data_IF_633781052598
#
_entry.id   IF_633781052598
#
_cell.length_a   1.000
_cell.length_b   1.000
_cell.length_c   1.000
_cell.angle_alpha   90.00
_cell.angle_beta   90.00
_cell.angle_gamma   90.00
#
_symmetry.space_group_name_H-M   'P 1'
#
loop_
_entity.id
_entity.type
_entity.pdbx_description
1 polymer ?
#
# COMPACT_ATOMS: atom_id res chain seq x y z
N UNK A 1 -14.30 -13.43 2.83
CA UNK A 1 -13.98 -12.30 3.59
C UNK A 1 -14.35 -11.40 4.86
N UNK A 2 -14.00 -11.61 5.60
CA UNK A 2 -14.05 -11.51 7.09
C UNK A 2 -14.89 -9.73 7.09
N UNK A 3 -15.93 -10.01 8.59
CA UNK A 3 -17.05 -8.56 8.14
C UNK A 3 -16.07 -7.59 8.66
N UNK A 4 -15.08 -7.71 9.05
CA UNK A 4 -14.29 -6.31 9.04
C UNK A 4 -13.89 -6.01 7.87
N UNK A 5 -13.31 -6.76 7.05
CA UNK A 5 -12.68 -6.00 5.50
C UNK A 5 -14.06 -5.94 4.45
N UNK A 6 -15.56 -6.70 5.13
CA UNK A 6 -16.15 -5.68 4.68
C UNK A 6 -17.04 -4.32 4.90
N UNK A 7 -16.76 -3.92 6.05
CA UNK A 7 -16.98 -2.97 6.95
C UNK A 7 -15.69 -1.28 6.51
N UNK A 8 -14.65 -1.76 5.99
CA UNK A 8 -13.34 -0.98 5.80
C UNK A 8 -13.60 -1.18 3.93
N UNK A 9 -14.05 -1.00 3.29
CA UNK A 9 -14.18 -1.28 1.84
C UNK A 9 -15.63 -1.10 1.34
N UNK A 10 -16.47 -1.32 2.17
CA UNK A 10 -17.92 -0.63 1.72
C UNK A 10 -18.60 -0.22 3.44
N UNK A 11 -18.33 0.56 3.50
CA UNK A 11 -18.86 1.58 5.04
C UNK A 11 -20.18 1.57 4.93
N UNK A 12 -20.59 1.60 3.43
CA UNK A 12 -22.24 2.41 3.15
C UNK A 12 -23.22 1.28 3.58
N UNK A 13 -22.86 0.09 2.79
CA UNK A 13 -23.42 -1.14 2.90
C UNK A 13 -23.66 -1.56 4.55
N UNK A 14 -22.39 -1.65 5.43
CA UNK A 14 -22.29 -2.74 6.71
C UNK A 14 -22.78 -1.28 7.64
N UNK A 15 -21.73 0.13 7.54
CA UNK A 15 -21.88 1.14 8.56
C UNK A 15 -22.95 2.11 8.30
N UNK A 16 -23.41 2.29 7.37
CA UNK A 16 -24.43 3.16 6.77
C UNK A 16 -23.78 4.57 7.16
N UNK A 17 -22.66 4.81 6.87
CA UNK A 17 -21.40 6.12 6.57
C UNK A 17 -21.62 6.28 4.88
N UNK A 18 -22.30 6.89 4.57
CA UNK A 18 -22.13 7.84 3.10
C UNK A 18 -21.71 8.91 2.74
N UNK A 19 -21.04 9.42 1.43
CA UNK A 19 -20.86 10.21 1.08
C UNK A 19 -19.25 10.82 1.18
N UNK A 20 -18.75 11.64 1.27
CA UNK A 20 -17.62 12.28 1.87
C UNK A 20 -17.41 11.38 3.09
N UNK A 21 -17.77 11.14 4.25
CA UNK A 21 -17.61 10.67 5.01
C UNK A 21 -17.50 8.84 5.26
N UNK A 22 -17.79 8.76 3.97
CA UNK A 22 -17.36 7.26 4.35
C UNK A 22 -16.24 6.78 3.47
N UNK A 23 -15.85 7.74 2.58
CA UNK A 23 -14.30 8.00 2.00
C UNK A 23 -13.20 8.45 2.98
N UNK A 24 -13.66 9.47 4.09
CA UNK A 24 -12.64 9.67 4.88
C UNK A 24 -12.85 8.44 6.15
N UNK A 25 -13.98 7.89 6.45
CA UNK A 25 -13.49 6.46 7.07
C UNK A 25 -12.96 5.36 6.69
N UNK A 26 -13.07 5.11 5.36
CA UNK A 26 -11.93 3.98 4.47
C UNK A 26 -10.42 4.65 4.55
N UNK A 27 -10.01 6.22 4.48
CA UNK A 27 -8.61 6.65 4.23
C UNK A 27 -8.27 6.47 5.89
N UNK A 28 -8.97 6.91 6.84
CA UNK A 28 -8.52 6.59 8.17
C UNK A 28 -7.97 5.20 8.92
N UNK A 29 -8.89 4.13 8.21
CA UNK A 29 -9.09 2.96 8.33
C UNK A 29 -7.88 2.54 8.01
N UNK A 30 -7.66 2.68 6.08
CA UNK A 30 -6.75 2.38 5.81
C UNK A 30 -5.14 2.78 6.17
N UNK A 31 -5.15 3.95 6.68
CA UNK A 31 -3.88 4.31 7.00
C UNK A 31 -3.63 4.04 8.59
N UNK A 32 -4.75 3.73 9.76
CA UNK A 32 -4.12 2.95 10.77
C UNK A 32 -3.87 1.30 10.82
N UNK A 33 -4.82 0.95 9.43
CA UNK A 33 -3.72 -0.53 9.28
C UNK A 33 -2.21 -0.28 8.58
N UNK A 34 -2.14 0.76 7.93
CA UNK A 34 -0.60 0.73 7.43
C UNK A 34 0.13 1.24 8.07
N UNK A 35 -0.17 2.29 9.18
CA UNK A 35 0.89 2.76 10.26
C UNK A 35 1.36 1.38 11.37
N UNK A 36 0.07 0.97 11.57
CA UNK A 36 0.23 -0.86 12.70
C UNK A 36 1.13 -1.37 12.15
N UNK A 37 0.72 -1.82 10.82
CA UNK A 37 1.64 -3.12 9.75
C UNK A 37 3.36 -2.37 10.10
N UNK A 38 3.62 -1.28 9.37
CA UNK A 38 5.03 -0.65 9.88
C UNK A 38 5.45 -1.11 11.11
N UNK A 39 4.67 0.09 11.80
CA UNK A 39 5.10 -0.34 13.60
C UNK A 39 6.01 -1.58 13.49
N UNK A 40 4.89 -2.68 13.88
CA UNK A 40 5.22 -3.59 13.99
C UNK A 40 6.11 -4.35 12.70
N UNK A 41 6.30 -4.04 11.76
CA UNK A 41 7.38 -4.60 11.09
C UNK A 41 8.76 -3.85 11.55
N UNK A 42 8.78 -2.29 11.84
CA UNK A 42 9.86 -1.84 12.56
C UNK A 42 10.07 -2.57 13.70
N UNK A 43 9.68 -2.68 15.02
CA UNK A 43 9.54 -3.76 15.97
C UNK A 43 10.34 -5.01 15.65
N UNK A 44 9.52 -6.00 14.73
CA UNK A 44 10.07 -6.93 14.43
C UNK A 44 11.28 -7.41 13.49
N UNK A 45 12.14 -6.23 13.29
CA UNK A 45 13.15 -6.04 12.39
C UNK A 45 14.46 -5.09 12.95
N UNK A 46 14.14 -3.78 13.25
CA UNK A 46 15.12 -3.34 14.60
C UNK A 46 15.27 -3.65 15.63
N UNK A 47 14.23 -4.12 16.31
CA UNK A 47 14.14 -4.11 17.80
C UNK A 47 13.78 -3.30 18.01
N UNK A 48 12.38 -2.87 18.33
CA UNK A 48 11.94 -1.72 19.19
C UNK A 48 10.63 -1.88 19.63
N UNK A 49 9.74 -0.44 20.24
CA UNK A 49 8.50 -1.08 21.31
C UNK A 49 7.46 0.18 20.21
N UNK A 50 6.26 -0.37 20.21
CA UNK A 50 5.10 0.74 19.85
C UNK A 50 4.52 1.56 21.04
N UNK A 51 4.37 3.18 20.54
CA UNK A 51 3.88 3.93 21.48
C UNK A 51 2.33 3.94 21.23
N UNK A 52 1.67 3.53 21.75
CA UNK A 52 0.15 4.07 21.01
C UNK A 52 -0.40 5.28 20.56
N UNK A 53 -0.08 6.23 21.15
CA UNK A 53 0.66 7.22 21.42
C UNK A 53 1.03 8.19 20.71
N UNK A 54 1.74 7.72 20.30
CA UNK A 54 2.23 8.50 19.04
C UNK A 54 1.91 7.57 17.85
N UNK A 55 1.82 6.05 17.56
CA UNK A 55 0.86 5.60 16.69
C UNK A 55 0.10 6.56 16.04
N UNK A 56 -0.96 6.79 17.26
CA UNK A 56 -2.72 7.30 17.40
C UNK A 56 -1.92 9.08 16.50
N UNK A 57 -0.56 9.89 16.57
CA UNK A 57 -0.43 11.13 16.55
C UNK A 57 -0.20 10.72 14.80
N UNK A 58 1.00 9.74 14.38
CA UNK A 58 1.29 9.26 12.91
C UNK A 58 0.22 9.09 11.94
N UNK A 59 -1.13 7.95 12.50
CA UNK A 59 -2.05 8.09 11.81
C UNK A 59 -3.39 9.80 11.61
N UNK A 60 -2.85 9.72 12.97
CA UNK A 60 -3.95 11.84 12.44
C UNK A 60 -2.91 12.68 11.90
N UNK A 61 -2.24 12.63 11.88
CA UNK A 61 -0.93 13.33 10.69
C UNK A 61 -1.36 13.10 9.47
N UNK A 62 -0.90 11.95 9.38
CA UNK A 62 -0.84 11.31 7.42
C UNK A 62 -2.51 11.32 7.38
N UNK A 63 -3.58 11.62 8.41
CA UNK A 63 -4.98 11.52 7.64
C UNK A 63 -4.98 13.26 6.81
N UNK A 64 -4.47 13.79 8.17
CA UNK A 64 -4.82 15.61 7.67
C UNK A 64 -3.96 15.86 6.15
N UNK A 65 -2.86 15.12 6.31
CA UNK A 65 -2.28 15.29 4.87
C UNK A 65 -3.19 15.19 3.61
N UNK A 66 -3.08 13.82 3.92
CA UNK A 66 -3.75 13.28 2.45
C UNK A 66 -5.71 13.84 2.62
N UNK A 67 -5.87 13.76 3.34
CA UNK A 67 -7.48 14.32 3.33
C UNK A 67 -7.03 15.83 2.78
N UNK A 68 -6.19 17.20 2.83
CA UNK A 68 -5.60 18.06 2.62
C UNK A 68 -5.23 18.15 0.80
N UNK A 69 -4.40 16.79 0.85
CA UNK A 69 -4.18 16.82 -0.81
C UNK A 69 -5.64 16.39 -2.05
N UNK A 70 -5.70 15.22 -0.88
CA UNK A 70 -6.95 14.94 -2.09
C UNK A 70 -8.28 16.18 -2.24
N UNK A 71 -8.04 17.21 -1.07
CA UNK A 71 -8.87 18.62 -1.92
C UNK A 71 -8.20 18.96 -2.75
N UNK A 72 -6.98 19.20 -3.07
CA UNK A 72 -6.10 19.79 -3.94
C UNK A 72 -6.27 19.11 -5.13
N UNK A 73 -6.40 17.39 -5.39
CA UNK A 73 -6.56 16.88 -6.40
C UNK A 73 -7.86 16.50 -6.96
N UNK A 74 -8.65 16.84 -6.67
CA UNK A 74 -10.27 16.88 -6.92
C UNK A 74 -11.13 17.51 -7.89
N UNK A 75 -10.24 18.78 -7.84
CA UNK A 75 -10.01 19.38 -9.18
C UNK A 75 -9.77 19.02 -10.55
N UNK A 76 -9.07 18.05 -10.20
CA UNK A 76 -8.82 17.02 -11.83
C UNK A 76 -9.37 15.72 -11.94
N UNK A 77 -10.09 16.05 -13.25
CA UNK A 77 -10.82 14.43 -13.33
C UNK A 77 -9.97 13.30 -13.10
N UNK A 78 -9.46 12.74 -11.90
CA UNK A 78 -8.83 11.61 -12.29
C UNK A 78 -8.82 10.39 -12.73
N UNK A 79 -8.54 10.48 -14.25
CA UNK A 79 -8.21 8.68 -14.89
C UNK A 79 -8.39 7.77 -13.81
N UNK A 80 -8.87 7.20 -13.03
CA UNK A 80 -8.73 5.66 -12.69
C UNK A 80 -8.15 4.99 -13.55
N UNK A 81 -6.45 4.68 -13.22
CA UNK A 81 -5.95 4.02 -14.06
C UNK A 81 -5.43 2.59 -13.73
N UNK A 82 -6.71 1.86 -13.84
CA UNK A 82 -6.57 0.19 -13.57
C UNK A 82 -5.92 -0.77 -13.86
N UNK A 83 -5.17 -1.07 -13.32
CA UNK A 83 -3.87 -2.66 -13.87
C UNK A 83 -4.65 -2.94 -15.27
N UNK A 84 -4.30 -2.94 -16.65
CA UNK A 84 -4.67 -3.45 -17.71
C UNK A 84 -3.36 -4.79 -17.62
N UNK A 85 -4.08 -5.73 -17.79
CA UNK A 85 -3.27 -6.85 -18.52
C UNK A 85 -2.68 -6.90 -19.97
N UNK A 86 -1.68 -7.15 -19.98
CA UNK A 86 -0.56 -6.76 -21.34
C UNK A 86 -1.16 -7.41 -22.53
N UNK A 87 -0.59 -7.55 -23.66
CA UNK A 87 -0.97 -7.49 -25.12
C UNK A 87 -1.28 -9.33 -24.91
N UNK A 88 -1.82 -9.64 -26.03
CA UNK A 88 -1.77 -11.33 -26.30
C UNK A 88 -0.57 -11.81 -26.84
N UNK A 89 0.20 -12.89 -26.21
CA UNK A 89 1.59 -13.25 -26.42
C UNK A 89 2.38 -12.48 -25.83
N UNK A 90 2.13 -11.65 -24.55
CA UNK A 90 2.90 -10.42 -23.65
C UNK A 90 3.15 -11.06 -22.10
N UNK A 91 4.40 -10.88 -21.94
CA UNK A 91 4.69 -11.34 -20.11
C UNK A 91 4.16 -10.04 -19.52
N UNK A 92 4.31 -9.41 -18.89
CA UNK A 92 4.19 -8.06 -17.81
C UNK A 92 4.86 -8.30 -16.49
N UNK A 93 6.32 -7.99 -16.40
CA UNK A 93 7.02 -7.96 -15.07
C UNK A 93 6.80 -6.77 -14.33
N UNK A 94 6.12 -6.78 -13.00
CA UNK A 94 6.07 -5.79 -12.66
C UNK A 94 7.17 -5.89 -11.56
N UNK A 95 8.53 -4.84 -10.84
CA UNK A 95 9.11 -5.14 -10.19
C UNK A 95 8.79 -4.20 -9.17
N UNK A 96 9.18 -4.12 -7.87
CA UNK A 96 9.61 -2.90 -7.11
C UNK A 96 11.06 -3.37 -6.09
N UNK A 97 11.52 -2.36 -5.56
CA UNK A 97 13.07 -2.17 -4.85
C UNK A 97 12.89 -1.21 -4.20
N UNK A 98 13.28 -2.44 -2.73
CA UNK A 98 13.47 -1.23 -1.39
C UNK A 98 15.15 -1.10 -0.98
N UNK A 99 15.67 -0.20 -1.08
CA UNK A 99 17.38 -0.19 -0.90
C UNK A 99 17.51 1.11 0.43
N UNK A 100 18.38 -0.13 1.18
CA UNK A 100 18.71 0.42 2.53
C UNK A 100 20.08 0.60 2.78
N UNK A 101 20.90 1.39 3.32
CA UNK A 101 22.84 1.47 2.90
C UNK A 101 23.71 0.26 2.98
N UNK A 102 23.23 -0.50 3.41
CA UNK A 102 23.90 -1.93 3.39
C UNK A 102 22.88 -2.88 2.25
N UNK A 103 21.68 -3.15 1.79
CA UNK A 103 20.87 -4.02 1.51
C UNK A 103 19.96 -3.70 0.83
N UNK A 104 19.50 -4.36 -0.51
CA UNK A 104 18.60 -4.12 -1.45
C UNK A 104 18.19 -5.35 -1.20
N UNK A 105 16.55 -5.18 -1.13
CA UNK A 105 15.56 -6.05 -1.87
C UNK A 105 14.37 -5.95 -2.63
N UNK A 106 14.48 -6.57 -3.55
CA UNK A 106 13.65 -6.61 -4.40
C UNK A 106 12.49 -7.73 -4.86
N UNK A 107 11.43 -7.55 -5.36
CA UNK A 107 9.93 -8.13 -5.73
C UNK A 107 9.47 -7.93 -7.05
N UNK A 108 9.87 -9.18 -7.47
CA UNK A 108 9.07 -9.24 -9.24
C UNK A 108 7.96 -9.85 -9.15
N UNK A 109 6.86 -9.40 -9.88
CA UNK A 109 5.21 -10.62 -10.00
C UNK A 109 5.21 -10.39 -11.79
N UNK A 110 5.42 -11.40 -12.36
CA UNK A 110 5.19 -11.94 -13.76
C UNK A 110 3.98 -12.18 -14.18
N UNK A 111 2.69 -11.64 -14.55
CA UNK A 111 1.62 -11.93 -15.46
C UNK A 111 1.50 -12.43 -16.90
N UNK A 112 0.84 -13.07 -17.04
CA UNK A 112 0.50 -13.34 -18.61
C UNK A 112 -0.66 -12.20 -18.76
N UNK A 113 -0.98 -12.62 -20.07
CA UNK A 113 -2.09 -11.57 -20.93
C UNK A 113 -3.22 -11.80 -20.22
N UNK A 114 -3.96 -12.73 -19.66
CA UNK A 114 -5.44 -13.01 -19.06
C UNK A 114 -4.65 -12.41 -17.08
N UNK A 115 -3.72 -12.05 -16.97
CA UNK A 115 -3.55 -11.36 -15.73
C UNK A 115 -3.09 -12.56 -14.62
N UNK A 116 -3.02 -14.11 -15.54
CA UNK A 116 -2.85 -14.87 -13.80
C UNK A 116 -1.06 -14.80 -13.94
N UNK A 117 -0.80 -15.18 -12.39
CA UNK A 117 0.63 -14.98 -12.15
C UNK A 117 1.69 -16.34 -12.59
N UNK A 118 2.30 -16.15 -13.82
CA UNK A 118 3.46 -17.68 -13.79
C UNK A 118 4.42 -16.96 -12.59
N UNK A 119 4.67 -16.43 -12.69
CA UNK A 119 6.13 -16.60 -10.96
C UNK A 119 5.83 -15.30 -10.28
N UNK A 120 6.64 -15.20 -9.13
CA UNK A 120 6.36 -14.71 -8.19
C UNK A 120 7.82 -14.88 -7.55
N UNK A 121 8.81 -13.86 -7.23
CA UNK A 121 9.96 -13.85 -6.24
C UNK A 121 10.17 -12.56 -5.86
N UNK A 122 11.27 -12.92 -4.64
CA UNK A 122 11.90 -12.05 -3.84
C UNK A 122 13.51 -12.19 -3.62
N UNK A 123 14.25 -11.67 -3.79
CA UNK A 123 15.50 -11.68 -3.63
C UNK A 123 16.11 -10.46 -2.59
N UNK A 124 17.32 -10.72 -1.67
CA UNK A 124 17.78 -9.85 -1.02
C UNK A 124 19.13 -9.95 -1.38
N UNK A 125 19.73 -8.65 -1.91
CA UNK A 125 21.21 -8.04 -2.17
C UNK A 125 21.91 -7.41 -1.49
N UNK A 126 23.31 -7.78 -1.28
CA UNK A 126 24.14 -7.39 -0.52
C UNK A 126 24.66 -6.07 -1.33
N UNK A 127 25.57 -4.87 -0.56
CA UNK A 127 26.61 -4.17 -1.51
C UNK A 127 27.67 -4.32 -2.34
N UNK A 128 27.44 -4.08 -3.80
CA UNK A 128 28.55 -4.54 -4.67
C UNK A 128 28.11 -5.40 -5.74
N UNK A 129 26.79 -5.78 -5.92
CA UNK A 129 26.17 -6.24 -6.88
C UNK A 129 25.67 -5.21 -7.92
N UNK A 130 25.57 -5.65 -9.12
CA UNK A 130 25.39 -4.59 -10.57
C UNK A 130 24.13 -4.21 -10.30
N UNK A 131 23.53 -4.58 -9.82
CA UNK A 131 22.29 -3.95 -8.90
C UNK A 131 22.22 -2.53 -8.39
N UNK A 132 23.21 -2.07 -8.06
CA UNK A 132 23.64 -0.74 -7.02
C UNK A 132 24.09 0.59 -8.23
N UNK A 133 24.53 0.02 -8.91
CA UNK A 133 24.78 1.05 -10.48
C UNK A 133 24.27 2.24 -10.90
#
# INVERSE_FOLDING_TARGET
MSQWVKMMVKPEIVLGIHGEKAKEFTLLVALTCDIIWMERNCIRIDGGHADSMSISSKVSRSFKEHKSAWQSISSFIYKSQSWLAPARGWVKCNFDAAVKENKVVYAAVVRDEEGFILKAWAKKDVVGSPLWA
#
